data_IF_306652994536
#
_entry.id   IF_306652994536
#
_cell.length_a   1.000
_cell.length_b   1.000
_cell.length_c   1.000
_cell.angle_alpha   90.00
_cell.angle_beta   90.00
_cell.angle_gamma   90.00
#
_symmetry.space_group_name_H-M   'P 1'
#
loop_
_entity.id
_entity.type
_entity.pdbx_description
1 polymer ?
#
# COMPACT_ATOMS: atom_id res chain seq x y z
N UNK A 1 14.41 -27.29 35.12
CA UNK A 1 12.53 -26.63 35.23
C UNK A 1 12.79 -25.60 34.18
N UNK A 2 12.02 -25.57 33.13
CA UNK A 2 11.71 -24.00 32.77
C UNK A 2 10.93 -23.67 33.13
N UNK A 3 11.28 -21.84 33.43
CA UNK A 3 10.71 -20.78 34.45
C UNK A 3 9.57 -20.55 33.97
N UNK A 4 8.35 -20.07 34.82
CA UNK A 4 7.35 -19.78 34.26
C UNK A 4 7.72 -18.20 33.60
N UNK A 5 6.52 -17.94 32.61
CA UNK A 5 6.86 -17.30 31.75
C UNK A 5 6.03 -17.07 30.30
N UNK A 6 6.22 -16.14 29.71
CA UNK A 6 5.39 -16.27 28.40
C UNK A 6 6.48 -16.94 27.03
N UNK A 7 6.18 -18.07 26.28
CA UNK A 7 7.31 -18.67 25.57
C UNK A 7 6.78 -18.35 24.03
N UNK A 8 7.16 -17.59 23.35
CA UNK A 8 6.40 -16.87 22.03
C UNK A 8 7.37 -17.90 21.29
N UNK A 9 7.19 -19.06 20.58
CA UNK A 9 7.66 -20.24 19.95
C UNK A 9 7.52 -20.64 18.12
N UNK A 10 8.50 -20.11 17.61
CA UNK A 10 8.36 -20.15 16.26
C UNK A 10 7.90 -21.48 15.75
N UNK A 11 6.68 -21.97 14.99
CA UNK A 11 7.05 -23.56 14.20
C UNK A 11 7.01 -23.58 12.81
N UNK A 12 8.18 -24.33 12.36
CA UNK A 12 8.42 -24.39 10.90
C UNK A 12 7.64 -24.65 9.80
N UNK A 13 7.37 -25.02 8.72
CA UNK A 13 6.32 -25.48 8.04
C UNK A 13 6.05 -26.63 8.00
N UNK A 14 7.35 -27.28 8.81
CA UNK A 14 7.31 -29.33 8.94
C UNK A 14 6.18 -29.31 9.75
N UNK A 15 5.99 -28.54 10.76
CA UNK A 15 4.76 -28.84 12.08
C UNK A 15 6.06 -29.29 13.31
N UNK A 16 5.44 -29.40 14.82
CA UNK A 16 5.83 -29.17 15.82
C UNK A 16 6.73 -30.36 15.87
N UNK A 17 7.20 -31.31 14.79
CA UNK A 17 8.28 -32.27 14.32
C UNK A 17 9.57 -31.66 13.82
N UNK A 18 9.59 -30.66 13.74
CA UNK A 18 10.56 -29.67 13.27
C UNK A 18 10.95 -29.15 14.25
N UNK A 19 10.15 -28.50 15.01
CA UNK A 19 11.01 -27.88 16.63
C UNK A 19 12.32 -28.57 17.18
N UNK A 20 13.05 -27.60 17.87
CA UNK A 20 13.90 -28.07 18.68
C UNK A 20 13.61 -29.25 19.76
N UNK A 21 14.28 -30.29 20.24
CA UNK A 21 13.57 -31.18 21.28
C UNK A 21 13.65 -30.48 22.46
N UNK A 22 14.84 -29.46 22.78
CA UNK A 22 14.51 -28.45 23.92
C UNK A 22 12.81 -27.90 24.32
N UNK A 23 12.75 -27.64 22.86
CA UNK A 23 11.62 -26.14 22.59
C UNK A 23 10.41 -27.25 23.28
N UNK A 24 10.59 -28.29 22.48
CA UNK A 24 9.10 -29.44 22.52
C UNK A 24 8.91 -30.16 23.61
N UNK A 25 9.91 -30.05 24.64
CA UNK A 25 10.02 -30.03 25.90
C UNK A 25 9.42 -29.59 26.97
N UNK A 26 9.44 -28.48 26.21
CA UNK A 26 8.95 -26.49 27.02
C UNK A 26 7.73 -26.72 26.65
N UNK A 27 6.94 -26.93 25.52
CA UNK A 27 5.36 -26.96 24.96
C UNK A 27 4.68 -27.94 25.53
N UNK A 28 5.35 -29.05 25.74
CA UNK A 28 4.88 -29.85 26.62
C UNK A 28 4.43 -30.08 28.07
N UNK A 29 5.84 -29.17 28.80
CA UNK A 29 5.23 -28.82 30.22
C UNK A 29 4.42 -27.21 29.92
N UNK A 30 4.00 -27.30 29.29
CA UNK A 30 3.32 -25.55 29.39
C UNK A 30 2.02 -25.62 30.24
N UNK A 31 1.45 -25.09 31.18
CA UNK A 31 -0.03 -24.93 31.89
C UNK A 31 -0.84 -24.76 30.79
N UNK A 32 -0.24 -24.03 30.07
CA UNK A 32 -1.24 -23.26 28.77
C UNK A 32 -0.44 -23.26 27.50
N UNK A 33 -1.14 -23.73 26.11
CA UNK A 33 -0.71 -23.63 25.28
C UNK A 33 -1.47 -22.59 23.94
N UNK A 34 -1.47 -21.22 23.51
CA UNK A 34 -1.78 -20.48 22.56
C UNK A 34 -1.69 -20.74 21.56
N UNK A 35 -2.37 -21.04 20.07
CA UNK A 35 -1.88 -20.61 18.85
C UNK A 35 -3.59 -20.87 18.02
N UNK A 36 -2.56 -20.93 16.58
CA UNK A 36 -3.80 -21.39 15.64
C UNK A 36 -4.59 -22.65 15.26
N UNK A 37 -5.58 -22.61 15.39
CA UNK A 37 -6.14 -24.06 15.44
C UNK A 37 -5.63 -24.87 14.75
N UNK A 38 -4.76 -24.82 13.79
CA UNK A 38 -3.60 -25.92 13.16
C UNK A 38 -2.56 -26.54 13.72
N UNK A 39 -2.14 -25.92 14.63
CA UNK A 39 -1.03 -25.78 15.56
C UNK A 39 -1.70 -26.38 16.93
N UNK A 40 -2.54 -25.83 17.60
CA UNK A 40 -2.79 -26.85 18.38
C UNK A 40 -3.55 -27.89 18.27
N UNK A 41 -4.26 -28.54 17.27
CA UNK A 41 -4.79 -29.79 16.25
C UNK A 41 -3.38 -30.96 16.60
N UNK A 42 -2.40 -30.35 17.10
CA UNK A 42 -0.65 -30.87 16.75
C UNK A 42 -0.39 -31.65 17.90
N UNK A 43 -0.73 -31.18 18.83
CA UNK A 43 -0.64 -31.12 20.24
C UNK A 43 -1.25 -32.35 20.71
N UNK A 44 -0.59 -33.24 22.16
CA UNK A 44 -1.31 -34.55 22.34
C UNK A 44 -2.96 -33.75 23.50
N UNK A 45 -3.59 -34.71 23.01
CA UNK A 45 -4.43 -35.05 24.16
C UNK A 45 -4.67 -34.87 25.48
N UNK A 46 -5.39 -33.93 25.79
CA UNK A 46 -5.06 -33.01 27.60
C UNK A 46 -4.26 -32.18 27.72
N UNK A 47 -4.05 -31.10 26.37
CA UNK A 47 -3.28 -29.81 26.93
C UNK A 47 -4.50 -29.14 27.09
N UNK A 48 -4.12 -27.81 28.10
CA UNK A 48 -4.40 -27.12 28.31
C UNK A 48 -4.61 -25.85 26.56
N UNK A 49 -5.41 -25.49 26.28
CA UNK A 49 -4.84 -24.74 24.86
C UNK A 49 -6.28 -23.27 24.65
N UNK A 50 -5.60 -22.55 24.04
CA UNK A 50 -6.94 -21.54 24.14
C UNK A 50 -6.33 -20.97 22.69
N UNK A 51 -7.42 -20.96 21.51
CA UNK A 51 -7.16 -20.76 19.98
C UNK A 51 -6.98 -19.64 20.07
N UNK A 52 -5.92 -19.21 19.29
CA UNK A 52 -5.66 -17.44 18.56
C UNK A 52 -7.02 -16.97 17.85
N UNK A 53 -7.67 -16.50 17.70
CA UNK A 53 -8.43 -16.01 16.68
C UNK A 53 -7.96 -14.13 17.00
N UNK A 54 -9.05 -13.34 16.16
CA UNK A 54 -9.05 -12.31 15.79
C UNK A 54 -10.70 -11.83 16.50
N UNK A 55 -10.66 -11.12 17.57
CA UNK A 55 -9.64 -10.23 18.07
C UNK A 55 -8.47 -10.74 19.09
N UNK A 56 -7.52 -10.31 19.05
CA UNK A 56 -6.30 -11.43 20.07
C UNK A 56 -6.62 -10.94 21.48
N UNK A 57 -7.93 -9.66 21.53
CA UNK A 57 -7.83 -9.44 22.72
C UNK A 57 -7.91 -10.66 24.18
N UNK A 58 -8.46 -11.71 24.04
CA UNK A 58 -9.21 -12.63 24.97
C UNK A 58 -7.78 -13.71 25.24
N UNK A 59 -7.23 -13.59 24.25
CA UNK A 59 -5.80 -14.12 24.21
C UNK A 59 -4.62 -13.70 25.22
N UNK A 60 -4.63 -11.76 24.91
CA UNK A 60 -3.73 -11.49 25.86
C UNK A 60 -4.17 -11.00 27.65
N UNK A 61 -5.38 -11.09 27.63
CA UNK A 61 -6.31 -10.59 28.70
C UNK A 61 -5.67 -12.25 29.55
N UNK A 62 -6.24 -13.22 28.88
CA UNK A 62 -5.94 -14.91 29.42
C UNK A 62 -4.08 -14.84 29.76
N UNK A 63 -3.32 -14.62 29.31
CA UNK A 63 -2.00 -14.76 29.10
C UNK A 63 -1.59 -13.66 30.35
N UNK A 64 -2.44 -12.52 30.87
CA UNK A 64 -2.21 -11.75 31.88
C UNK A 64 -2.50 -12.07 33.33
N UNK A 65 -3.78 -13.03 33.52
CA UNK A 65 -4.26 -13.58 34.50
C UNK A 65 -3.73 -14.51 34.97
N UNK A 66 -2.78 -15.55 33.75
CA UNK A 66 -2.07 -16.54 34.42
C UNK A 66 -0.61 -16.26 34.41
N UNK A 67 -0.27 -15.21 34.91
CA UNK A 67 0.94 -14.73 35.84
C UNK A 67 1.51 -15.59 36.47
N UNK A 68 2.64 -16.12 36.02
CA UNK A 68 3.57 -17.25 37.09
C UNK A 68 3.35 -18.81 36.74
N UNK A 69 2.64 -18.69 35.69
CA UNK A 69 2.46 -20.35 35.01
C UNK A 69 3.84 -20.03 33.47
N UNK A 70 3.84 -21.11 33.32
CA UNK A 70 4.62 -21.61 31.94
C UNK A 70 3.53 -21.50 30.85
N UNK A 71 3.46 -20.59 30.21
CA UNK A 71 2.48 -20.03 29.18
C UNK A 71 3.04 -20.31 27.70
N UNK A 72 2.68 -20.97 26.81
CA UNK A 72 3.51 -20.98 25.35
C UNK A 72 2.91 -20.64 24.28
N UNK A 73 3.20 -19.53 23.65
CA UNK A 73 2.01 -19.52 22.52
C UNK A 73 2.86 -19.92 20.97
N UNK A 74 2.39 -20.92 20.25
CA UNK A 74 2.55 -21.47 19.05
C UNK A 74 2.37 -20.18 18.10
N UNK A 75 3.24 -19.87 17.19
CA UNK A 75 3.38 -19.24 15.79
C UNK A 75 3.94 -20.09 14.50
N UNK A 76 3.05 -19.95 13.45
CA UNK A 76 3.77 -20.43 12.32
C UNK A 76 5.05 -19.68 12.01
N UNK A 77 6.33 -20.23 11.61
CA UNK A 77 7.30 -19.95 11.58
C UNK A 77 8.11 -18.58 12.35
N UNK A 78 8.30 -17.39 11.74
CA UNK A 78 9.14 -16.58 13.19
C UNK A 78 8.01 -15.57 13.74
N UNK A 79 7.76 -15.72 14.95
CA UNK A 79 6.79 -15.19 15.63
C UNK A 79 7.09 -13.27 15.46
N UNK A 80 8.16 -13.04 15.13
CA UNK A 80 8.34 -11.89 14.96
C UNK A 80 8.24 -11.32 13.22
N UNK A 81 8.32 -11.70 12.63
CA UNK A 81 8.12 -11.62 11.14
C UNK A 81 6.33 -11.67 10.77
N UNK A 82 5.58 -10.47 10.70
CA UNK A 82 4.46 -10.47 10.41
C UNK A 82 3.76 -11.48 11.22
N UNK A 83 3.96 -12.29 12.35
CA UNK A 83 3.63 -12.92 13.20
C UNK A 83 3.11 -12.02 14.63
N UNK A 84 2.53 -13.12 15.77
CA UNK A 84 1.87 -12.87 16.83
C UNK A 84 2.51 -11.85 17.93
N UNK A 85 4.16 -12.06 17.90
CA UNK A 85 4.99 -11.59 19.13
C UNK A 85 4.70 -9.98 18.87
N UNK A 86 4.44 -9.17 18.08
CA UNK A 86 4.96 -7.42 18.07
C UNK A 86 3.55 -7.31 18.86
N UNK A 87 2.42 -7.80 18.43
CA UNK A 87 0.93 -7.79 18.81
C UNK A 87 1.10 -8.08 20.99
N UNK A 88 1.78 -9.35 21.15
CA UNK A 88 2.24 -9.45 22.53
C UNK A 88 2.97 -8.40 23.21
N UNK A 89 4.08 -7.81 22.82
CA UNK A 89 5.09 -7.16 22.96
C UNK A 89 4.39 -5.73 23.43
N UNK A 90 3.45 -5.45 22.35
CA UNK A 90 2.48 -3.64 23.01
C UNK A 90 1.98 -4.11 24.28
N UNK A 91 1.41 -4.88 24.12
CA UNK A 91 0.48 -5.23 25.92
C UNK A 91 1.08 -6.29 26.85
N UNK A 92 2.31 -6.72 26.62
CA UNK A 92 2.61 -7.53 27.82
C UNK A 92 4.27 -7.07 27.47
N UNK A 93 4.60 -6.28 28.77
CA UNK A 93 6.33 -6.25 29.22
C UNK A 93 7.17 -6.92 28.49
N UNK A 94 8.40 -6.45 27.68
CA UNK A 94 9.24 -7.41 26.98
C UNK A 94 9.89 -8.20 27.52
N UNK A 95 10.18 -8.08 28.81
CA UNK A 95 11.16 -8.60 29.57
C UNK A 95 10.22 -10.00 30.18
N UNK A 96 9.51 -9.83 30.40
CA UNK A 96 8.51 -11.36 30.79
C UNK A 96 8.52 -12.52 29.23
N UNK A 97 8.25 -12.04 27.96
CA UNK A 97 8.02 -12.88 27.15
C UNK A 97 9.76 -12.87 26.26
N UNK A 98 9.64 -14.32 26.09
CA UNK A 98 10.73 -14.79 25.50
C UNK A 98 10.43 -15.31 23.90
N UNK A 99 11.29 -14.97 23.07
CA UNK A 99 10.53 -15.71 21.39
C UNK A 99 11.72 -16.34 20.87
N UNK A 100 11.14 -17.51 20.74
CA UNK A 100 12.07 -18.49 20.30
C UNK A 100 11.68 -18.22 18.36
N UNK A 101 12.59 -18.52 17.99
CA UNK A 101 12.38 -17.57 15.93
C UNK A 101 12.32 -18.94 15.08
N UNK A 102 11.92 -19.89 14.33
CA UNK A 102 11.89 -20.96 13.53
C UNK A 102 11.76 -20.53 11.93
N UNK A 103 12.36 -21.07 11.34
CA UNK A 103 11.87 -21.10 9.43
C UNK A 103 11.28 -20.43 9.30
N UNK A 104 10.82 -18.94 8.41
CA UNK A 104 9.46 -18.94 8.18
C UNK A 104 8.93 -19.23 6.52
N UNK A 105 7.65 -19.22 6.46
CA UNK A 105 7.29 -19.56 5.17
C UNK A 105 7.63 -18.77 3.92
N UNK A 106 8.29 -17.83 4.32
CA UNK A 106 8.81 -17.10 2.96
C UNK A 106 10.27 -17.78 2.71
N UNK A 107 11.22 -17.99 4.08
CA UNK A 107 12.36 -18.24 3.62
C UNK A 107 12.35 -19.72 3.17
N UNK A 108 11.64 -20.75 3.44
CA UNK A 108 11.40 -21.79 2.73
C UNK A 108 10.75 -21.72 1.48
N UNK A 109 10.24 -20.71 1.29
CA UNK A 109 9.70 -20.32 -0.36
C UNK A 109 11.05 -20.17 -1.11
N UNK A 110 11.88 -19.50 -0.78
CA UNK A 110 13.01 -19.04 -1.84
C UNK A 110 14.06 -20.17 -1.73
N UNK A 111 14.24 -21.11 -0.62
CA UNK A 111 14.75 -22.11 -0.33
C UNK A 111 14.43 -23.09 -1.72
N UNK A 112 12.81 -23.66 -1.54
CA UNK A 112 11.70 -24.11 -2.72
C UNK A 112 12.34 -23.57 -3.90
N UNK A 113 12.53 -21.97 -4.13
CA UNK A 113 12.89 -21.57 -5.37
C UNK A 113 14.13 -20.94 -5.93
N UNK A 114 15.08 -21.59 -5.05
CA UNK A 114 16.38 -21.61 -5.41
C UNK A 114 16.71 -20.00 -5.67
N UNK A 115 16.45 -19.24 -5.16
CA UNK A 115 16.55 -17.71 -5.29
C UNK A 115 16.81 -16.73 -4.06
N UNK A 116 17.75 -15.64 -4.09
CA UNK A 116 18.15 -14.97 -3.51
C UNK A 116 16.86 -13.80 -3.01
N UNK A 117 16.95 -13.62 -1.40
CA UNK A 117 16.07 -13.18 -1.34
C UNK A 117 16.46 -11.71 -0.36
N UNK A 118 17.72 -11.14 -0.75
CA UNK A 118 18.40 -9.69 -0.23
C UNK A 118 17.69 -8.50 -0.56
N UNK A 119 17.00 -8.67 -1.65
CA UNK A 119 16.73 -7.53 -2.64
C UNK A 119 15.05 -7.71 -2.50
N UNK A 120 14.51 -8.66 -2.21
CA UNK A 120 13.29 -8.06 -2.06
C UNK A 120 12.52 -7.74 -0.95
N UNK A 121 11.71 -7.24 -1.42
CA UNK A 121 10.14 -6.64 -0.53
C UNK A 121 9.61 -7.58 0.18
N UNK A 122 9.03 -7.84 1.17
CA UNK A 122 8.29 -8.07 2.21
C UNK A 122 7.03 -7.73 2.55
N UNK A 123 6.00 -8.09 2.16
CA UNK A 123 4.54 -8.05 2.26
C UNK A 123 3.68 -8.83 2.45
N UNK A 124 2.36 -8.38 3.50
CA UNK A 124 1.49 -9.21 3.64
C UNK A 124 0.23 -8.86 3.28
N UNK A 125 -0.12 -9.54 2.85
CA UNK A 125 -1.82 -9.41 1.95
C UNK A 125 -2.96 -9.95 3.52
N UNK A 126 -2.47 -10.63 4.18
CA UNK A 126 -3.64 -11.83 5.53
C UNK A 126 -4.08 -10.56 6.30
N UNK A 127 -5.59 -10.65 6.29
CA UNK A 127 -6.05 -9.49 7.03
C UNK A 127 -5.99 -7.91 6.46
N UNK A 128 -5.62 -7.78 5.08
CA UNK A 128 -5.37 -6.38 4.30
C UNK A 128 -5.88 -6.19 3.01
N UNK A 129 -6.11 -4.96 2.90
CA UNK A 129 -6.53 -5.02 1.68
C UNK A 129 -5.45 -4.92 0.34
N UNK A 130 -6.20 -6.03 -0.55
CA UNK A 130 -4.93 -6.69 -1.79
C UNK A 130 -4.16 -4.84 -2.64
N UNK A 131 -4.85 -4.19 -2.59
CA UNK A 131 -4.18 -3.16 -3.49
C UNK A 131 -2.66 -2.80 -3.08
N UNK A 132 -1.97 -3.02 -1.63
CA UNK A 132 -1.20 -2.60 -1.27
C UNK A 132 -0.17 -3.64 -1.94
N UNK A 133 -0.45 -4.75 -2.89
CA UNK A 133 0.25 -5.70 -3.40
C UNK A 133 0.79 -4.76 -4.63
N UNK A 134 -0.49 -4.19 -4.83
CA UNK A 134 -0.11 -3.39 -6.46
C UNK A 134 1.26 -2.53 -6.29
N UNK A 135 1.27 -1.19 -4.97
CA UNK A 135 1.73 -0.35 -5.20
C UNK A 135 3.37 -1.00 -4.62
N UNK A 136 3.51 -2.83 -4.51
CA UNK A 136 4.67 -2.95 -4.25
C UNK A 136 5.30 -2.88 -5.74
N UNK A 137 4.07 -4.14 -5.68
CA UNK A 137 5.32 -4.79 -7.47
C UNK A 137 5.93 -3.71 -8.44
N UNK A 138 4.67 -2.58 -8.64
CA UNK A 138 5.11 -1.15 -9.18
C UNK A 138 6.26 -0.86 -8.58
N UNK A 139 6.78 -0.86 -7.60
CA UNK A 139 8.03 -0.13 -7.01
C UNK A 139 9.00 -1.15 -6.74
N UNK A 140 9.05 -2.25 -6.43
CA UNK A 140 10.36 -3.48 -6.34
C UNK A 140 10.18 -4.28 -7.41
N UNK A 141 11.41 -4.93 -8.14
CA UNK A 141 11.67 -5.97 -8.79
C UNK A 141 11.51 -6.94 -8.50
N UNK A 142 11.28 -7.79 -7.16
CA UNK A 142 11.26 -8.64 -6.50
C UNK A 142 10.06 -8.39 -4.90
N UNK A 143 8.90 -8.80 -4.89
CA UNK A 143 8.20 -8.92 -3.97
C UNK A 143 8.02 -10.10 -3.49
N UNK A 144 7.70 -9.97 -2.13
CA UNK A 144 7.28 -12.20 -1.25
C UNK A 144 5.84 -10.92 -0.78
N UNK A 145 4.87 -11.98 -1.41
CA UNK A 145 3.52 -11.44 -0.12
C UNK A 145 3.17 -12.72 0.63
N UNK A 146 2.64 -12.87 1.60
CA UNK A 146 1.96 -13.77 2.58
C UNK A 146 0.60 -13.59 2.05
N UNK A 147 -0.28 -14.47 1.23
CA UNK A 147 -1.87 -14.47 0.97
C UNK A 147 -2.39 -15.18 1.88
N UNK A 148 -3.76 -15.18 2.11
CA UNK A 148 -4.98 -15.21 2.46
C UNK A 148 -6.33 -15.99 1.71
N UNK A 149 -7.14 -17.02 2.21
CA UNK A 149 -7.97 -17.81 1.78
C UNK A 149 -8.88 -16.47 0.98
N UNK A 150 -8.95 -15.49 1.27
CA UNK A 150 -9.52 -14.31 0.14
C UNK A 150 -8.93 -13.53 -0.02
N UNK A 151 -8.07 -13.52 -0.02
CA UNK A 151 -6.67 -12.49 -1.03
C UNK A 151 -6.16 -13.60 -1.54
N UNK A 152 -6.17 -14.63 -2.37
CA UNK A 152 -5.28 -15.72 -2.69
C UNK A 152 -4.51 -15.76 -3.76
N UNK A 153 -3.61 -16.44 -4.64
CA UNK A 153 -3.14 -16.03 -5.79
C UNK A 153 -3.99 -15.69 -7.06
N UNK A 154 -4.92 -16.28 -7.28
CA UNK A 154 -5.74 -16.11 -8.01
C UNK A 154 -6.49 -14.25 -8.08
N UNK A 155 -6.80 -14.04 -6.79
CA UNK A 155 -7.21 -12.17 -6.52
C UNK A 155 -6.25 -11.60 -7.00
N UNK A 156 -5.08 -11.59 -6.87
CA UNK A 156 -3.96 -11.12 -7.03
C UNK A 156 -3.64 -10.93 -8.30
N UNK A 157 -3.91 -12.14 -9.04
CA UNK A 157 -3.64 -12.12 -10.27
C UNK A 157 -4.56 -11.36 -11.02
N UNK A 158 -5.66 -11.40 -10.48
CA UNK A 158 -6.52 -10.44 -11.30
C UNK A 158 -6.54 -9.27 -11.01
N UNK A 159 -6.13 -8.63 -10.22
CA UNK A 159 -5.69 -7.18 -9.76
C UNK A 159 -4.84 -6.82 -10.18
N UNK A 160 -3.51 -7.48 -10.11
CA UNK A 160 -2.02 -7.13 -10.83
C UNK A 160 -2.50 -6.77 -12.73
N UNK A 161 -3.21 -7.92 -13.05
CA UNK A 161 -3.63 -8.16 -14.66
C UNK A 161 -4.64 -6.33 -14.78
N UNK A 162 -5.46 -6.57 -13.98
CA UNK A 162 -6.50 -5.35 -14.62
C UNK A 162 -5.77 -4.05 -14.31
N UNK A 163 -4.07 -4.04 -13.27
CA UNK A 163 -3.88 -2.72 -13.22
C UNK A 163 -2.78 -2.66 -14.31
N UNK A 164 -2.71 -3.67 -14.99
CA UNK A 164 -1.10 -3.27 -16.16
C UNK A 164 0.02 -4.13 -16.05
N UNK A 165 -0.42 -5.26 -14.81
CA UNK A 165 1.04 -5.97 -14.69
C UNK A 165 0.76 -7.42 -15.17
N UNK A 166 -0.35 -7.52 -16.02
CA UNK A 166 -0.39 -9.03 -16.03
C UNK A 166 0.78 -10.15 -16.90
N UNK A 167 2.20 -8.86 -17.44
CA UNK A 167 3.11 -9.53 -17.48
C UNK A 167 4.08 -10.04 -16.63
N UNK A 168 4.12 -9.68 -15.10
CA UNK A 168 4.57 -10.33 -13.85
C UNK A 168 5.08 -11.48 -13.91
N UNK A 169 5.85 -12.00 -13.26
CA UNK A 169 5.84 -13.63 -13.07
C UNK A 169 5.88 -13.37 -11.46
N UNK A 170 4.79 -14.60 -10.97
CA UNK A 170 4.08 -15.27 -10.24
C UNK A 170 4.89 -16.51 -9.78
N UNK A 171 5.76 -16.76 -8.65
CA UNK A 171 5.94 -18.21 -8.04
C UNK A 171 5.17 -18.59 -6.70
N UNK A 172 4.44 -19.16 -6.81
CA UNK A 172 3.95 -19.68 -6.21
C UNK A 172 3.94 -20.92 -5.05
N UNK A 173 4.05 -20.61 -3.71
CA UNK A 173 4.63 -22.13 -2.99
C UNK A 173 3.68 -22.01 -2.11
N UNK A 174 2.70 -22.67 -2.21
CA UNK A 174 1.24 -23.73 -1.50
C UNK A 174 1.50 -24.36 -0.69
N UNK A 175 1.29 -24.12 0.84
CA UNK A 175 1.26 -25.57 1.60
C UNK A 175 2.56 -25.82 2.26
N UNK A 176 3.70 -25.03 1.81
CA UNK A 176 4.88 -25.57 2.32
C UNK A 176 5.14 -26.60 3.68
N UNK A 177 5.44 -27.45 2.83
CA UNK A 177 6.09 -28.38 4.49
C UNK A 177 4.90 -29.70 4.27
N UNK A 178 3.95 -29.28 3.71
CA UNK A 178 2.79 -30.61 3.99
C UNK A 178 2.88 -31.47 2.55
N UNK A 179 2.14 -32.42 3.13
CA UNK A 179 2.28 -33.34 1.99
C UNK A 179 1.57 -33.08 0.54
N UNK A 180 0.71 -32.03 0.93
CA UNK A 180 -0.34 -31.04 -0.28
C UNK A 180 0.70 -29.99 -1.10
N UNK A 181 2.07 -29.89 -0.57
CA UNK A 181 3.44 -28.49 -1.01
C UNK A 181 2.75 -28.85 -2.79
N UNK A 182 2.96 -27.01 -3.05
CA UNK A 182 2.57 -26.64 -4.78
C UNK A 182 3.95 -26.02 -4.91
N UNK A 183 4.35 -25.85 -5.80
CA UNK A 183 5.22 -25.46 -6.26
C UNK A 183 4.72 -24.92 -7.69
N UNK A 184 4.86 -23.47 -8.43
CA UNK A 184 4.35 -23.40 -9.34
C UNK A 184 4.64 -21.99 -9.65
N UNK A 185 4.57 -21.55 -11.38
CA UNK A 185 4.63 -20.32 -11.58
C UNK A 185 3.70 -20.19 -12.89
N UNK A 186 3.83 -18.65 -13.13
CA UNK A 186 2.85 -18.17 -14.37
C UNK A 186 2.80 -16.72 -14.37
N UNK A 187 2.83 -16.15 -15.39
CA UNK A 187 2.14 -14.56 -15.42
C UNK A 187 0.86 -14.23 -14.89
N UNK A 188 1.11 -13.33 -14.11
CA UNK A 188 -0.25 -12.64 -14.02
C UNK A 188 -1.39 -13.06 -14.39
N UNK A 189 -1.08 -12.52 -15.90
CA UNK A 189 -2.86 -13.13 -16.41
C UNK A 189 -2.94 -14.51 -16.67
N UNK A 190 -1.93 -14.94 -16.93
CA UNK A 190 -1.96 -17.06 -16.82
C UNK A 190 -2.65 -17.51 -15.54
N UNK A 191 -2.42 -16.54 -14.30
CA UNK A 191 -2.78 -17.72 -12.92
C UNK A 191 -4.16 -16.73 -12.16
N UNK A 192 -4.85 -15.98 -13.04
CA UNK A 192 -6.17 -15.20 -12.82
C UNK A 192 -7.28 -16.55 -12.26
N UNK A 193 -6.99 -18.13 -12.70
CA UNK A 193 -7.40 -18.81 -12.20
C UNK A 193 -6.65 -19.89 -11.55
N UNK A 194 -5.60 -19.44 -10.48
CA UNK A 194 -4.71 -20.45 -9.92
C UNK A 194 -5.69 -21.24 -8.69
N UNK A 195 -5.70 -22.48 -8.54
CA UNK A 195 -6.07 -22.75 -7.12
C UNK A 195 -4.57 -23.30 -6.19
N UNK A 196 -4.31 -22.50 -4.79
CA UNK A 196 -3.44 -22.64 -3.85
C UNK A 196 -3.95 -23.03 -2.92
N UNK A 197 -5.05 -23.11 -2.68
CA UNK A 197 -5.95 -23.89 -1.38
C UNK A 197 -5.84 -22.64 0.01
N UNK A 198 -5.04 -21.00 -0.91
CA UNK A 198 -5.68 -20.26 -0.25
C UNK A 198 -4.35 -19.91 0.91
N UNK A 199 -3.43 -20.28 1.24
CA UNK A 199 -2.28 -20.13 2.32
C UNK A 199 -1.20 -20.45 1.16
N UNK A 200 -0.67 -19.42 0.49
CA UNK A 200 0.54 -19.07 -0.09
C UNK A 200 1.77 -18.28 0.57
N UNK A 201 2.78 -18.62 0.10
CA UNK A 201 3.86 -17.23 -0.39
C UNK A 201 3.84 -17.23 -2.09
N UNK A 202 3.56 -16.08 -2.54
CA UNK A 202 4.00 -15.35 -3.71
C UNK A 202 4.84 -14.78 -3.83
N UNK A 203 5.49 -15.33 -4.76
CA UNK A 203 7.21 -14.36 -4.84
C UNK A 203 6.55 -13.70 -6.69
N UNK A 204 6.61 -12.03 -6.62
CA UNK A 204 6.61 -11.56 -7.48
C UNK A 204 7.90 -10.75 -7.88
N UNK A 205 8.05 -11.26 -8.95
CA UNK A 205 8.83 -10.60 -10.23
C UNK A 205 8.35 -9.60 -11.39
N UNK A 206 8.71 -8.55 -11.07
CA UNK A 206 8.96 -7.24 -11.90
C UNK A 206 9.92 -6.72 -12.66
N UNK A 207 10.47 -7.08 -13.53
CA UNK A 207 11.55 -6.53 -13.85
C UNK A 207 11.81 -4.95 -14.64
N UNK A 208 10.27 -4.34 -14.25
CA UNK A 208 10.51 -3.01 -14.69
C UNK A 208 10.08 -2.11 -13.21
N UNK A 209 9.61 -2.91 -12.37
CA UNK A 209 9.85 -2.65 -10.58
C UNK A 209 10.88 -1.36 -10.64
N UNK A 210 10.28 -0.11 -9.93
CA UNK A 210 11.30 0.60 -9.44
C UNK A 210 11.96 1.07 -10.10
N UNK A 211 11.85 1.30 -11.74
CA UNK A 211 12.05 2.15 -12.65
C UNK A 211 10.85 3.40 -13.21
N UNK A 212 10.42 3.36 -11.90
CA UNK A 212 9.48 4.91 -12.43
C UNK A 212 10.11 5.87 -11.59
N UNK A 213 10.56 6.35 -13.13
CA UNK A 213 10.94 8.22 -12.97
C UNK A 213 10.24 9.11 -12.68
N UNK A 214 10.19 9.83 -11.70
CA UNK A 214 9.85 11.00 -11.29
C UNK A 214 9.61 12.34 -12.29
N UNK A 215 8.79 13.19 -12.95
CA UNK A 215 8.51 14.04 -13.59
C UNK A 215 8.60 13.35 -15.09
N UNK A 216 7.83 13.03 -15.39
CA UNK A 216 7.60 12.06 -16.67
C UNK A 216 7.35 13.10 -17.90
N UNK A 217 7.75 13.23 -18.89
CA UNK A 217 7.54 14.27 -19.95
C UNK A 217 5.96 14.03 -20.67
N UNK A 218 5.60 15.27 -21.18
CA UNK A 218 4.36 15.44 -21.59
C UNK A 218 3.76 14.74 -22.86
N UNK A 219 4.87 14.39 -23.28
CA UNK A 219 4.57 13.18 -24.75
C UNK A 219 4.24 11.87 -24.05
N UNK A 220 4.49 11.61 -23.32
CA UNK A 220 4.51 9.92 -22.92
C UNK A 220 2.92 9.86 -22.31
N UNK A 221 2.15 10.89 -21.77
CA UNK A 221 0.92 10.77 -21.73
C UNK A 221 -0.43 10.83 -22.78
N UNK A 222 -0.97 9.74 -22.53
CA UNK A 222 -2.04 9.93 -23.80
C UNK A 222 -3.28 10.81 -23.05
N UNK A 223 -3.59 11.64 -24.14
CA UNK A 223 -3.89 12.93 -23.87
C UNK A 223 -5.48 13.08 -25.01
N UNK A 224 -6.89 13.82 -24.67
CA UNK A 224 -8.14 13.77 -25.63
C UNK A 224 -7.05 14.99 -26.90
N UNK A 225 -7.79 14.40 -28.05
CA UNK A 225 -7.25 14.99 -29.32
C UNK A 225 -8.12 15.75 -29.25
N UNK A 226 -8.78 16.60 -29.17
CA UNK A 226 -9.87 17.35 -28.90
C UNK A 226 -9.36 19.05 -27.81
N UNK A 227 -8.66 18.72 -26.66
CA UNK A 227 -8.19 19.59 -25.67
C UNK A 227 -7.16 19.32 -25.42
N UNK A 228 -6.12 19.20 -26.71
CA UNK A 228 -4.52 19.72 -25.68
C UNK A 228 -4.15 20.54 -24.26
N UNK A 229 -4.88 21.00 -24.04
CA UNK A 229 -4.56 21.96 -22.80
C UNK A 229 -4.82 21.86 -21.41
N UNK A 230 -5.66 20.32 -21.59
CA UNK A 230 -6.39 20.01 -20.45
C UNK A 230 -5.22 19.29 -19.13
N UNK A 231 -4.12 19.25 -19.55
CA UNK A 231 -3.35 18.34 -18.96
C UNK A 231 -2.02 19.80 -18.15
N UNK A 232 -1.60 19.08 -16.73
CA UNK A 232 -1.03 19.77 -15.93
C UNK A 232 0.48 19.38 -16.49
N UNK A 233 1.00 20.89 -16.68
CA UNK A 233 2.34 20.37 -17.81
C UNK A 233 3.79 20.37 -17.04
N UNK A 234 4.37 19.61 -17.26
CA UNK A 234 5.69 18.43 -16.12
C UNK A 234 6.20 19.93 -15.26
N UNK A 235 6.44 20.96 -16.08
CA UNK A 235 7.16 21.91 -15.17
C UNK A 235 5.98 22.90 -13.53
N UNK A 236 4.89 22.91 -13.87
CA UNK A 236 3.90 23.19 -13.15
C UNK A 236 3.50 21.89 -12.10
N UNK A 237 3.38 20.84 -12.56
CA UNK A 237 3.37 19.40 -11.96
C UNK A 237 4.54 18.88 -11.16
N UNK A 238 5.70 19.18 -11.36
CA UNK A 238 6.61 19.25 -10.19
C UNK A 238 6.61 20.34 -9.61
N UNK A 239 6.31 21.06 -9.49
CA UNK A 239 6.25 21.83 -8.53
C UNK A 239 4.84 21.78 -7.30
N UNK A 240 4.06 21.81 -8.23
CA UNK A 240 2.34 21.43 -7.48
C UNK A 240 2.97 19.87 -6.60
N UNK A 241 3.63 18.81 -7.06
CA UNK A 241 4.16 17.93 -6.18
C UNK A 241 5.02 18.22 -5.06
N UNK A 242 5.90 19.51 -5.22
CA UNK A 242 6.78 19.32 -4.44
C UNK A 242 5.85 20.32 -2.77
N UNK A 243 5.07 21.18 -3.80
CA UNK A 243 4.50 21.95 -2.06
C UNK A 243 3.09 21.24 -2.01
N UNK A 244 2.80 19.82 -2.25
CA UNK A 244 2.23 19.06 -1.44
C UNK A 244 2.72 18.18 -0.74
N UNK A 245 4.01 18.25 -0.04
CA UNK A 245 5.05 17.77 0.95
C UNK A 245 4.50 16.59 1.04
N UNK A 246 4.60 15.39 -0.01
CA UNK A 246 4.07 13.98 0.50
C UNK A 246 5.54 13.43 1.00
N UNK A 247 4.68 12.11 1.78
CA UNK A 247 5.65 11.41 2.32
C UNK A 247 5.44 10.11 1.66
N UNK A 248 6.43 9.08 2.18
CA UNK A 248 6.10 7.82 1.99
C UNK A 248 4.88 7.06 2.17
N UNK A 249 4.81 7.54 2.87
CA UNK A 249 2.89 6.81 3.60
C UNK A 249 1.44 7.65 3.33
N UNK A 250 1.41 9.02 3.05
CA UNK A 250 0.29 9.86 2.21
C UNK A 250 -0.45 9.35 1.36
N UNK A 251 -1.64 9.79 1.55
CA UNK A 251 -3.16 9.27 0.94
C UNK A 251 -3.14 11.04 0.68
N UNK A 252 -3.37 10.58 -1.24
CA UNK A 252 -3.29 12.01 -1.83
C UNK A 252 -4.56 11.67 -2.28
N UNK A 253 -5.54 12.98 -2.34
CA UNK A 253 -6.43 13.02 -3.29
C UNK A 253 -6.27 13.88 -4.34
N UNK A 254 -6.34 13.41 -6.02
CA UNK A 254 -6.20 14.10 -6.98
C UNK A 254 -7.45 14.42 -7.83
N UNK A 255 -8.04 15.52 -7.38
CA UNK A 255 -10.02 15.95 -7.67
C UNK A 255 -9.37 16.97 -8.81
N UNK A 256 -10.19 16.16 -10.17
CA UNK A 256 -10.18 16.65 -11.54
C UNK A 256 -8.94 16.14 -12.03
N UNK A 257 -8.92 14.92 -12.02
CA UNK A 257 -6.87 14.29 -11.91
C UNK A 257 -7.13 14.12 -14.24
N UNK A 258 -8.04 14.41 -14.84
CA UNK A 258 -8.06 14.07 -15.81
C UNK A 258 -7.30 13.09 -16.67
N UNK A 259 -6.49 13.59 -17.57
CA UNK A 259 -5.46 12.41 -17.95
C UNK A 259 -4.26 11.65 -16.85
N UNK A 260 -4.30 11.91 -15.73
CA UNK A 260 -3.95 11.40 -14.65
C UNK A 260 -2.13 11.54 -14.45
N UNK A 261 -1.76 12.85 -15.04
CA UNK A 261 -0.38 13.16 -14.68
C UNK A 261 -0.52 13.41 -13.64
N UNK A 262 -0.76 14.32 -12.60
CA UNK A 262 0.00 14.31 -11.13
C UNK A 262 -0.62 12.97 -10.58
N UNK A 263 -0.92 12.55 -10.37
CA UNK A 263 -1.52 11.36 -9.88
C UNK A 263 -0.59 10.17 -10.01
N UNK A 264 -0.05 9.84 -11.20
CA UNK A 264 1.06 9.19 -12.18
C UNK A 264 2.27 9.70 -11.27
N UNK A 265 2.43 10.76 -11.49
CA UNK A 265 4.27 11.47 -10.76
C UNK A 265 3.53 11.79 -9.17
N UNK A 266 3.08 11.75 -8.96
CA UNK A 266 2.75 12.11 -7.20
C UNK A 266 3.22 10.22 -6.55
N UNK A 267 2.03 9.44 -7.17
CA UNK A 267 2.31 8.06 -7.00
C UNK A 267 3.65 7.46 -7.00
N UNK A 268 4.91 8.13 -7.91
CA UNK A 268 5.96 7.82 -7.58
C UNK A 268 6.99 8.34 -6.41
N UNK A 269 6.13 8.96 -5.75
CA UNK A 269 6.84 9.79 -4.23
C UNK A 269 6.57 9.27 -3.60
N UNK A 270 5.05 9.10 -3.61
CA UNK A 270 4.27 8.21 -2.27
C UNK A 270 4.99 6.63 -2.18
N UNK A 271 5.26 6.43 -0.93
CA UNK A 271 6.04 4.88 -0.54
C UNK A 271 4.92 4.03 -0.84
N UNK A 272 5.31 2.66 -0.91
CA UNK A 272 3.96 1.84 -0.78
C UNK A 272 3.24 1.54 0.06
N UNK A 273 2.85 2.10 1.27
CA UNK A 273 2.16 2.16 2.48
C UNK A 273 1.13 3.59 2.26
N UNK A 274 1.01 4.57 1.44
CA UNK A 274 0.29 5.28 0.63
C UNK A 274 -0.44 5.24 -0.21
N UNK A 275 -1.20 6.40 -0.78
CA UNK A 275 -2.37 5.69 -1.85
C UNK A 275 -2.41 6.90 -2.66
N UNK A 276 -2.97 7.18 -3.85
CA UNK A 276 -3.45 8.06 -5.01
C UNK A 276 -4.59 8.05 -5.24
N UNK A 277 -5.70 8.87 -4.82
CA UNK A 277 -7.33 8.14 -5.03
C UNK A 277 -7.11 9.74 -6.42
N UNK A 278 -7.42 8.40 -7.43
CA UNK A 278 -7.72 10.06 -8.71
C UNK A 278 -9.01 9.92 -8.92
N UNK A 279 -9.83 11.17 -8.40
CA UNK A 279 -11.41 11.83 -8.98
C UNK A 279 -11.28 12.37 -10.53
N UNK A 280 -12.02 11.47 -11.69
CA UNK A 280 -12.65 12.35 -12.58
C UNK A 280 -14.25 12.33 -12.52
N UNK A 281 -14.53 13.40 -13.17
CA UNK A 281 -15.88 13.51 -13.45
C UNK A 281 -16.68 12.84 -14.62
N UNK A 282 -15.86 13.25 -15.78
CA UNK A 282 -15.53 13.09 -17.00
C UNK A 282 -15.10 11.91 -17.57
N UNK A 283 -16.16 10.97 -18.30
CA UNK A 283 -16.11 9.57 -18.42
C UNK A 283 -15.20 9.34 -19.55
N UNK A 284 -14.92 10.06 -20.43
CA UNK A 284 -13.93 9.89 -21.39
C UNK A 284 -12.18 10.34 -20.83
N UNK A 285 -12.33 11.40 -20.15
CA UNK A 285 -11.27 11.71 -19.53
C UNK A 285 -10.47 10.64 -18.38
N UNK A 286 -11.98 10.18 -17.95
CA UNK A 286 -11.34 8.60 -16.81
C UNK A 286 -10.98 7.61 -17.87
N UNK A 287 -11.46 7.10 -19.01
CA UNK A 287 -10.94 6.12 -19.64
C UNK A 287 -9.49 6.45 -20.20
N UNK A 288 -9.02 7.62 -20.64
CA UNK A 288 -7.46 8.14 -20.58
C UNK A 288 -6.75 7.65 -19.30
N UNK A 289 -6.83 8.49 -18.25
CA UNK A 289 -6.85 8.48 -17.32
C UNK A 289 -6.38 6.93 -16.78
N UNK A 290 -7.45 5.58 -16.77
CA UNK A 290 -7.15 4.29 -16.76
C UNK A 290 -6.21 4.04 -17.31
N UNK A 291 -6.02 3.94 -19.11
CA UNK A 291 -5.59 4.07 -19.73
C UNK A 291 -4.16 4.61 -19.96
N UNK A 292 -3.70 5.50 -18.70
CA UNK A 292 -2.28 5.76 -18.85
C UNK A 292 -2.04 5.29 -17.12
N UNK A 293 -2.51 5.04 -16.38
CA UNK A 293 -2.45 4.43 -14.94
C UNK A 293 -1.99 2.69 -15.53
N UNK A 294 -2.57 2.21 -16.77
CA UNK A 294 -2.13 0.98 -16.92
C UNK A 294 -0.74 0.74 -17.82
N UNK A 295 -0.38 1.81 -18.94
CA UNK A 295 0.92 2.13 -19.47
C UNK A 295 1.98 2.42 -18.59
N UNK A 296 1.87 3.44 -17.71
CA UNK A 296 2.47 3.46 -16.87
C UNK A 296 2.74 2.46 -15.41
N UNK A 297 1.96 1.61 -15.17
CA UNK A 297 2.17 0.82 -14.25
C UNK A 297 2.10 1.43 -12.71
N UNK A 298 0.88 2.81 -13.12
CA UNK A 298 0.89 3.78 -11.54
C UNK A 298 0.13 3.09 -10.51
N UNK A 299 0.61 2.90 -9.46
CA UNK A 299 -0.52 2.18 -8.46
C UNK A 299 -1.34 3.80 -7.80
N UNK A 300 -2.43 3.80 -8.57
CA UNK A 300 -3.00 4.66 -8.40
C UNK A 300 -4.68 4.34 -8.74
N UNK A 301 -5.30 4.84 -7.37
CA UNK A 301 -7.09 4.21 -7.90
C UNK A 301 -7.77 5.27 -8.70
N UNK A 302 -8.25 4.80 -9.59
CA UNK A 302 -9.06 5.98 -10.41
C UNK A 302 -10.29 5.72 -9.98
N UNK A 303 -11.00 6.72 -9.88
CA UNK A 303 -13.00 6.85 -9.37
C UNK A 303 -12.95 7.80 -10.61
N UNK A 304 -13.90 7.31 -11.50
CA UNK A 304 -15.24 7.68 -11.68
C UNK A 304 -16.39 8.80 -10.62
N UNK A 305 -16.67 9.75 -10.93
CA UNK A 305 -17.20 10.23 -10.11
C UNK A 305 -17.39 12.00 -10.13
N UNK A 306 -17.95 12.89 -9.44
CA UNK A 306 -17.81 14.29 -9.23
C UNK A 306 -17.75 14.62 -8.21
N UNK A 307 -16.59 15.23 -7.50
CA UNK A 307 -16.36 16.25 -6.22
C UNK A 307 -17.32 17.12 -6.07
N UNK A 308 -17.49 16.89 -4.97
CA UNK A 308 -17.22 16.55 -3.29
C UNK A 308 -18.21 15.45 -3.17
N UNK A 309 -18.86 15.00 -4.28
CA UNK A 309 -19.48 14.31 -3.71
C UNK A 309 -18.76 12.79 -4.00
N UNK A 310 -18.92 11.82 -3.34
CA UNK A 310 -18.25 10.13 -3.58
C UNK A 310 -16.92 10.32 -2.58
N UNK A 311 -16.33 11.63 -2.30
CA UNK A 311 -15.06 11.89 -1.59
C UNK A 311 -15.27 11.17 0.25
N UNK A 312 -16.56 11.12 0.70
CA UNK A 312 -16.91 10.56 1.79
C UNK A 312 -16.43 9.09 2.00
N UNK A 313 -16.41 8.57 1.00
CA UNK A 313 -15.86 6.91 0.78
C UNK A 313 -14.65 6.67 1.25
N UNK A 314 -13.75 8.06 0.51
CA UNK A 314 -12.01 7.94 0.75
C UNK A 314 -11.78 8.14 1.87
N UNK A 315 -10.75 7.12 2.07
CA UNK A 315 -10.05 7.90 3.38
C UNK A 315 -9.48 9.00 3.42
N UNK A 316 -8.94 9.28 4.57
CA UNK A 316 -8.80 10.61 5.49
C UNK A 316 -7.51 11.06 4.61
N UNK A 317 -7.80 12.45 3.93
CA UNK A 317 -5.90 12.70 3.08
C UNK A 317 -4.98 13.60 3.83
N UNK A 318 -4.10 13.23 3.24
CA UNK A 318 -2.40 13.94 4.03
C UNK A 318 -2.17 14.96 3.48
N UNK A 319 -2.71 14.68 1.52
CA UNK A 319 -2.33 16.11 0.51
C UNK A 319 -3.73 15.50 0.07
N UNK A 320 -3.97 17.13 -0.48
CA UNK A 320 -5.23 17.64 -2.11
C UNK A 320 -4.73 18.05 -3.49
N UNK A 321 -5.14 17.52 -4.19
CA UNK A 321 -4.69 18.32 -5.32
C UNK A 321 -6.00 18.47 -5.72
N UNK A 322 -6.15 19.99 -6.44
CA UNK A 322 -7.41 20.22 -7.17
C UNK A 322 -6.90 20.88 -8.67
N UNK A 323 -7.12 19.99 -9.71
CA UNK A 323 -6.51 20.05 -10.64
C UNK A 323 -8.03 20.73 -12.04
N UNK A 324 -8.85 20.62 -11.29
CA UNK A 324 -10.55 20.85 -11.84
C UNK A 324 -11.44 20.86 -11.22
N UNK A 325 -12.10 21.23 -10.70
CA UNK A 325 -13.52 21.87 -9.91
C UNK A 325 -14.89 21.62 -10.64
N UNK A 326 -14.83 21.63 -11.73
CA UNK A 326 -16.57 22.19 -12.29
C UNK A 326 -17.44 23.05 -11.74
N UNK A 327 -16.57 23.79 -11.46
CA UNK A 327 -17.57 25.07 -10.81
C UNK A 327 -17.93 25.02 -9.07
N UNK A 328 -17.52 23.73 -9.05
CA UNK A 328 -17.68 23.75 -7.64
C UNK A 328 -16.58 23.87 -6.08
N UNK A 329 -15.72 24.50 -6.92
CA UNK A 329 -14.55 24.79 -5.97
C UNK A 329 -14.28 25.36 -4.88
N UNK A 330 -15.03 26.11 -4.04
CA UNK A 330 -15.83 25.95 -3.04
C UNK A 330 -16.30 25.03 -2.09
N UNK A 331 -17.21 24.01 -2.20
CA UNK A 331 -17.64 22.86 -1.80
C UNK A 331 -17.01 22.01 -1.76
N UNK A 332 -15.80 21.94 -3.15
CA UNK A 332 -14.76 21.02 -2.97
C UNK A 332 -13.95 21.31 -1.61
N UNK A 333 -12.85 23.06 -1.67
CA UNK A 333 -12.38 22.87 -0.64
C UNK A 333 -12.91 22.60 0.98
N UNK A 334 -14.05 23.23 0.89
CA UNK A 334 -14.57 22.78 2.05
C UNK A 334 -15.30 21.40 2.42
N UNK A 335 -15.27 20.45 1.90
CA UNK A 335 -15.53 19.31 2.29
C UNK A 335 -13.88 18.52 2.60
N UNK A 336 -13.06 18.74 1.21
CA UNK A 336 -11.67 17.99 1.07
C UNK A 336 -10.81 18.57 2.72
N UNK A 337 -11.17 20.10 3.13
CA UNK A 337 -10.84 21.00 4.19
C UNK A 337 -11.04 20.22 5.72
N UNK A 338 -12.22 19.63 5.60
CA UNK A 338 -13.10 19.30 6.59
C UNK A 338 -12.29 17.86 6.74
N UNK A 339 -11.45 17.01 5.86
CA UNK A 339 -11.04 15.69 6.09
C UNK A 339 -9.92 15.73 5.89
N UNK A 340 -8.78 16.48 5.54
CA UNK A 340 -7.74 16.65 5.29
C UNK A 340 -6.87 16.77 6.58
N UNK A 341 -5.92 15.72 7.00
CA UNK A 341 -5.09 15.89 8.50
C UNK A 341 -4.52 17.43 8.73
N UNK A 342 -4.43 17.87 9.86
CA UNK A 342 -4.10 18.84 10.20
C UNK A 342 -2.46 18.83 9.84
N UNK A 343 -1.87 19.92 9.40
CA UNK A 343 -0.72 19.85 8.98
C UNK A 343 -0.68 19.50 7.14
N UNK A 344 -1.58 18.68 6.77
CA UNK A 344 -2.13 18.55 5.29
C UNK A 344 -2.18 19.72 4.16
N UNK A 345 -1.67 19.42 3.05
CA UNK A 345 -1.69 20.64 2.47
C UNK A 345 -2.53 20.33 1.25
N UNK A 346 -3.54 21.30 0.45
CA UNK A 346 -4.03 21.37 -0.44
C UNK A 346 -3.18 22.33 -1.25
N UNK A 347 -3.08 21.83 -2.68
CA UNK A 347 -2.59 22.21 -3.39
C UNK A 347 -3.25 22.85 -5.19
N UNK A 348 -3.56 23.77 -5.79
CA UNK A 348 -4.56 23.86 -6.57
C UNK A 348 -3.70 24.88 -7.86
N UNK A 349 -4.05 24.65 -9.01
CA UNK A 349 -4.09 25.26 -10.08
C UNK A 349 -4.73 26.00 -10.43
N UNK A 350 -4.77 27.33 -10.81
CA UNK A 350 -5.25 28.11 -11.68
C UNK A 350 -4.78 29.17 -12.78
N UNK A 351 -5.92 29.17 -13.83
CA UNK A 351 -5.22 30.04 -14.93
C UNK A 351 -5.85 31.39 -15.21
N UNK A 352 -6.88 31.59 -14.41
CA UNK A 352 -7.72 32.72 -14.07
C UNK A 352 -7.84 33.20 -12.96
N UNK A 353 -7.38 34.83 -13.19
CA UNK A 353 -7.18 35.74 -12.07
C UNK A 353 -8.32 36.08 -11.51
N UNK A 354 -9.81 35.54 -11.70
CA UNK A 354 -10.90 36.36 -11.03
C UNK A 354 -11.37 35.05 -10.00
N UNK A 355 -10.33 33.89 -10.21
CA UNK A 355 -10.46 33.03 -9.23
C UNK A 355 -9.47 33.36 -8.25
N UNK A 356 -8.59 33.88 -8.00
CA UNK A 356 -7.64 34.44 -6.77
C UNK A 356 -7.83 35.21 -5.91
N UNK A 357 -9.16 36.46 -6.44
CA UNK A 357 -9.67 37.05 -6.23
C UNK A 357 -10.96 36.71 -4.67
N UNK A 358 -11.22 35.31 -5.47
CA UNK A 358 -11.96 34.95 -4.46
C UNK A 358 -11.05 34.05 -3.21
N UNK A 359 -10.30 33.66 -3.76
CA UNK A 359 -9.50 32.84 -2.30
C UNK A 359 -9.48 32.88 -1.37
N UNK A 360 -9.16 34.25 -0.55
CA UNK A 360 -9.68 34.69 1.32
C UNK A 360 -10.64 34.76 1.49
N UNK A 361 -12.05 34.26 0.84
CA UNK A 361 -13.00 33.84 0.90
C UNK A 361 -13.19 32.22 1.38
N UNK A 362 -12.60 31.64 -0.08
CA UNK A 362 -12.66 29.88 0.18
C UNK A 362 -12.00 28.99 1.22
N UNK A 363 -10.68 29.88 1.79
CA UNK A 363 -10.07 29.06 2.87
C UNK A 363 -10.40 29.55 4.06
N UNK A 364 -10.79 28.69 5.67
CA UNK A 364 -11.08 28.45 6.49
C UNK A 364 -9.80 29.65 7.41
N UNK A 365 -9.92 30.58 8.53
CA UNK A 365 -9.16 30.79 9.07
C UNK A 365 -8.05 30.48 9.68
N UNK A 366 -7.86 29.05 9.72
CA UNK A 366 -7.17 27.67 10.30
C UNK A 366 -6.35 27.22 9.27
N UNK A 367 -6.22 27.93 7.83
CA UNK A 367 -5.59 27.65 7.02
C UNK A 367 -4.81 29.20 6.51
N UNK A 368 -3.26 28.48 6.57
CA UNK A 368 -2.13 29.24 6.16
C UNK A 368 -1.77 28.53 4.52
N UNK A 369 -2.20 29.71 3.39
CA UNK A 369 -2.05 29.59 2.22
C UNK A 369 -1.19 30.47 1.38
N UNK A 370 -0.50 30.65 0.12
CA UNK A 370 0.40 30.97 -0.13
C UNK A 370 -0.20 30.98 -1.73
N UNK A 371 0.73 31.79 -2.86
CA UNK A 371 0.27 31.54 -4.66
C UNK A 371 1.42 31.96 -4.93
N UNK A 372 1.94 31.30 -5.56
CA UNK A 372 2.93 31.23 -6.44
C UNK A 372 2.89 31.36 -8.19
N UNK A 373 3.21 32.18 -8.58
CA UNK A 373 3.08 32.53 -10.40
C UNK A 373 3.86 31.33 -11.17
N UNK A 374 3.59 30.79 -12.05
CA UNK A 374 4.93 30.16 -12.31
C UNK A 374 4.74 29.92 -14.25
N UNK A 375 5.65 30.71 -14.83
CA UNK A 375 5.79 30.93 -15.88
C UNK A 375 6.76 30.35 -16.96
N UNK A 376 6.14 29.80 -17.94
CA UNK A 376 7.93 28.36 -18.51
C UNK A 376 7.50 29.05 -19.76
N UNK A 377 8.91 28.34 -20.82
CA UNK A 377 9.14 28.54 -21.86
C UNK A 377 10.00 27.53 -22.30
N UNK A 378 9.39 26.73 -23.47
CA UNK A 378 10.10 25.48 -23.79
C UNK A 378 10.82 25.92 -25.31
N UNK A 379 12.07 25.44 -25.32
CA UNK A 379 12.83 26.17 -26.54
C UNK A 379 13.10 24.32 -27.44
N UNK A 380 12.25 24.54 -28.34
CA UNK A 380 13.01 22.89 -29.48
C UNK A 380 13.52 23.80 -30.34
N UNK A 381 14.97 23.22 -30.70
CA UNK A 381 16.17 23.52 -31.34
C UNK A 381 15.78 22.53 -32.43
N UNK A 382 15.36 21.36 -32.56
CA UNK A 382 14.82 21.08 -34.11
C UNK A 382 14.03 22.05 -34.91
N UNK A 383 13.78 22.63 -34.59
CA UNK A 383 13.04 23.49 -35.28
C UNK A 383 13.81 24.70 -36.28
N UNK A 384 13.52 24.83 -37.38
CA UNK A 384 14.23 25.73 -38.48
C UNK A 384 14.94 27.11 -37.99
N UNK A 385 14.07 27.57 -36.78
CA UNK A 385 14.68 28.55 -36.05
C UNK A 385 14.33 28.45 -34.22
N UNK A 386 15.16 27.70 -33.79
CA UNK A 386 15.27 27.74 -32.70
C UNK A 386 14.71 28.97 -32.00
N UNK A 387 13.86 28.76 -30.87
CA UNK A 387 12.96 30.08 -30.31
C UNK A 387 12.26 29.64 -29.29
N UNK A 388 12.30 30.03 -27.63
CA UNK A 388 11.41 30.08 -26.69
C UNK A 388 9.72 30.24 -26.68
N UNK A 389 9.12 28.94 -26.92
CA UNK A 389 7.87 29.01 -26.91
C UNK A 389 7.37 29.49 -25.46
N UNK A 390 6.58 30.32 -25.08
CA UNK A 390 5.83 30.39 -23.56
C UNK A 390 4.89 29.41 -23.49
N UNK A 391 4.69 29.02 -22.19
CA UNK A 391 3.72 28.23 -21.88
C UNK A 391 2.92 28.89 -21.20
N UNK A 392 1.51 28.46 -21.35
CA UNK A 392 0.26 29.92 -20.43
C UNK A 392 0.73 29.53 -18.77
N UNK A 393 1.01 30.84 -18.41
CA UNK A 393 1.30 30.98 -16.87
C UNK A 393 0.34 30.67 -15.70
N UNK A 394 0.37 29.30 -14.88
CA UNK A 394 -0.26 29.13 -13.94
C UNK A 394 -0.16 29.65 -12.09
N UNK A 395 -1.03 29.87 -11.70
CA UNK A 395 -0.78 30.08 -10.20
C UNK A 395 -1.19 28.98 -9.45
N UNK A 396 -0.02 28.15 -8.97
CA UNK A 396 -0.27 27.32 -7.54
C UNK A 396 -0.86 28.04 -6.47
N UNK A 397 -1.27 27.02 -6.13
CA UNK A 397 -1.98 27.71 -4.51
C UNK A 397 -1.65 26.82 -3.45
N UNK A 398 -1.17 27.12 -2.64
CA UNK A 398 -0.82 25.91 -1.07
C UNK A 398 -1.61 26.22 -0.52
N UNK A 399 -2.48 25.57 0.25
CA UNK A 399 -2.74 26.04 1.33
C UNK A 399 -2.41 24.23 2.82
N UNK A 400 -2.00 25.24 3.52
CA UNK A 400 -1.75 24.35 4.75
C UNK A 400 -2.84 24.42 5.94
N UNK A 401 -3.12 23.28 6.11
CA UNK A 401 -4.08 22.84 7.65
C UNK A 401 -3.71 23.21 8.91
N UNK A 402 -3.70 24.26 9.35
CA UNK A 402 -3.74 24.72 11.36
C UNK A 402 -4.72 24.03 11.84
N UNK A 403 -4.50 23.74 13.05
CA UNK A 403 -5.18 23.40 14.38
C UNK A 403 -6.09 24.55 14.23
N UNK A 404 -7.50 24.30 14.35
CA UNK A 404 -8.76 24.97 14.67
C UNK A 404 -8.66 25.21 16.21
N UNK A 405 -8.68 26.76 16.50
CA UNK A 405 -8.41 27.63 17.77
C UNK A 405 -9.58 27.32 18.01
#
# INVERSE_FOLDING_TARGET
>A
MVAAGIYVIGVPPEGLKAVEESWRRVIQSADWVYGGRRLLNMLPSGSQTLEISSPLTPVLDHLRVHEGTLRVVLATGDPNFFGVAEAIYRNIPASLVTVVPALSSMQAAFARLKMSWHDAYFGSVHGRPLEQAISWVARYNKVVILTDPHHNTAALAKDLTARGFGEVTLYVCANLGMDSEKVFSGTAMALQGADDDGFSVVVVCNPHGGQAVYGMDDDRLLRPEEQPGMMTKKAVRAVSIAQLGLSPRSILWDIGAGTGAVSIDASRVIGPQGAVYAVEANPQDYEILCQNIQTHQAPVYPILGRAPQGLERLPDPDAVFIGGSGGQLAEIIDRAGERLHVGGRMVLTLVRFDHLTQLSHLFPRHFHWTVQWLSSALMNPERQVPRFVPENPVFVVTAEKGVKQ
#
